data_IF_738065365124
#
_entry.id   IF_738065365124
#
_cell.length_a   1.000
_cell.length_b   1.000
_cell.length_c   1.000
_cell.angle_alpha   90.00
_cell.angle_beta   90.00
_cell.angle_gamma   90.00
#
_symmetry.space_group_name_H-M   'P 1'
#
loop_
_entity.id
_entity.type
_entity.pdbx_description
1 polymer ?
#
# COMPACT_ATOMS: atom_id res chain seq x y z
N UNK A 1 13.07 15.28 20.63
CA UNK A 1 12.17 15.30 19.70
C UNK A 1 12.64 15.48 17.82
N UNK A 2 12.31 14.32 17.29
CA UNK A 2 12.49 14.96 15.98
C UNK A 2 11.56 15.85 15.12
N UNK A 3 11.88 16.29 14.36
CA UNK A 3 11.27 16.99 13.27
C UNK A 3 10.54 16.41 12.39
N UNK A 4 11.28 15.15 11.95
CA UNK A 4 10.86 14.36 11.33
C UNK A 4 9.46 13.10 11.15
N UNK A 5 9.77 13.06 12.70
CA UNK A 5 8.40 12.69 13.07
C UNK A 5 7.05 13.33 13.70
N UNK A 6 7.21 14.59 14.24
CA UNK A 6 6.78 15.68 14.16
C UNK A 6 5.83 16.31 12.66
N UNK A 7 6.32 16.33 11.56
CA UNK A 7 6.09 15.84 9.94
C UNK A 7 5.42 15.02 9.35
N UNK A 8 5.98 13.53 9.88
CA UNK A 8 4.95 12.38 9.96
C UNK A 8 3.65 12.62 10.70
N UNK A 9 3.70 12.79 11.85
CA UNK A 9 2.19 13.02 13.10
C UNK A 9 1.05 14.11 12.28
N UNK A 10 1.82 14.98 12.11
CA UNK A 10 1.01 16.56 11.30
C UNK A 10 0.37 15.77 10.02
N UNK A 11 1.29 15.11 8.78
CA UNK A 11 1.03 14.32 7.70
C UNK A 11 -0.15 13.26 7.73
N UNK A 12 0.19 12.61 8.84
CA UNK A 12 -1.00 11.25 8.95
C UNK A 12 -2.28 12.10 9.69
N UNK A 13 -2.12 12.76 10.79
CA UNK A 13 -3.70 13.39 11.34
C UNK A 13 -4.25 14.17 10.04
N UNK A 14 -3.58 14.93 9.01
CA UNK A 14 -4.12 15.64 7.45
C UNK A 14 -4.44 14.51 6.53
N UNK A 15 -3.90 13.06 6.55
CA UNK A 15 -4.61 12.32 6.06
C UNK A 15 -6.04 11.56 6.37
N UNK A 16 -5.99 11.10 7.76
CA UNK A 16 -6.98 11.10 8.53
C UNK A 16 -8.15 11.92 8.57
N UNK A 17 -8.00 12.87 8.44
CA UNK A 17 -9.42 14.34 8.39
C UNK A 17 -9.44 14.15 6.93
N UNK A 18 -8.73 13.95 5.61
CA UNK A 18 -9.07 14.03 4.26
C UNK A 18 -10.00 12.73 4.00
N UNK A 19 -9.61 11.71 4.85
CA UNK A 19 -10.87 10.86 4.31
C UNK A 19 -11.65 10.91 4.79
N UNK A 20 -11.91 11.38 6.46
CA UNK A 20 -13.07 12.09 7.12
C UNK A 20 -13.66 13.01 6.20
N UNK A 21 -13.47 13.90 5.67
CA UNK A 21 -14.12 14.82 4.89
C UNK A 21 -14.22 14.44 3.27
N UNK A 22 -13.61 13.37 2.52
CA UNK A 22 -14.14 12.84 1.69
C UNK A 22 -15.50 11.99 1.86
N UNK A 23 -15.94 11.06 2.62
CA UNK A 23 -16.59 10.40 3.41
C UNK A 23 -17.80 11.18 3.35
N UNK A 24 -17.58 12.60 4.31
CA UNK A 24 -18.81 13.17 4.41
C UNK A 24 -19.35 13.71 3.33
N UNK A 25 -18.68 14.21 2.27
CA UNK A 25 -18.87 14.95 0.74
C UNK A 25 -18.96 13.73 -0.19
N UNK A 26 -18.73 12.56 -0.37
CA UNK A 26 -19.29 11.93 -1.09
C UNK A 26 -20.51 10.67 -0.74
N UNK A 27 -20.08 10.16 0.61
CA UNK A 27 -20.90 9.29 0.99
C UNK A 27 -21.89 9.76 2.81
N UNK A 28 -22.39 10.94 2.28
CA UNK A 28 -22.93 11.66 3.97
C UNK A 28 -24.25 10.30 4.59
N UNK A 29 -24.61 9.28 4.20
CA UNK A 29 -25.60 8.54 4.81
C UNK A 29 -24.27 7.73 5.40
N UNK A 30 -23.01 7.75 5.10
CA UNK A 30 -21.93 6.93 6.28
C UNK A 30 -21.82 8.25 7.63
N UNK A 31 -22.72 8.92 7.43
CA UNK A 31 -22.89 9.70 9.07
C UNK A 31 -23.94 10.07 9.43
N UNK A 32 -24.15 9.15 10.60
CA UNK A 32 -24.62 9.28 11.18
C UNK A 32 -25.75 10.99 11.87
N UNK A 33 -27.15 10.52 11.47
CA UNK A 33 -27.87 11.94 12.06
C UNK A 33 -27.60 12.62 13.19
N UNK A 34 -27.08 14.19 13.17
CA UNK A 34 -27.30 14.68 14.29
C UNK A 34 -25.00 14.37 15.03
N UNK A 35 -24.36 13.60 14.55
CA UNK A 35 -23.03 12.99 14.68
C UNK A 35 -22.20 13.81 14.23
N UNK A 36 -23.07 14.80 13.01
CA UNK A 36 -21.75 15.18 12.21
C UNK A 36 -19.90 15.97 12.66
N UNK A 37 -20.76 17.05 13.82
CA UNK A 37 -19.67 18.00 14.75
C UNK A 37 -19.06 16.94 15.15
N UNK A 38 -19.08 15.88 16.46
CA UNK A 38 -19.02 15.02 17.16
C UNK A 38 -17.71 14.39 16.23
N UNK A 39 -18.29 13.66 15.37
CA UNK A 39 -17.11 12.67 14.53
C UNK A 39 -16.36 13.89 13.51
N UNK A 40 -16.25 15.02 13.52
CA UNK A 40 -15.66 15.51 12.46
C UNK A 40 -14.56 16.35 13.69
N UNK A 41 -14.98 16.52 14.94
CA UNK A 41 -14.10 16.27 16.15
C UNK A 41 -13.01 15.38 16.60
N UNK A 42 -14.00 14.35 16.44
CA UNK A 42 -13.40 13.22 16.88
C UNK A 42 -12.34 12.36 15.54
N UNK A 43 -12.33 13.03 14.50
CA UNK A 43 -11.56 12.21 14.12
C UNK A 43 -10.74 13.36 13.14
N UNK A 44 -11.00 14.25 12.76
CA UNK A 44 -10.61 15.32 12.01
C UNK A 44 -9.39 16.01 13.07
N UNK A 45 -9.73 16.38 14.28
CA UNK A 45 -9.17 17.18 14.87
C UNK A 45 -8.38 16.22 16.55
N UNK A 46 -9.09 15.23 17.02
CA UNK A 46 -9.01 14.54 18.26
C UNK A 46 -8.12 13.13 17.85
N UNK A 47 -8.01 12.87 17.15
CA UNK A 47 -7.70 11.42 16.06
C UNK A 47 -6.11 11.40 16.96
N UNK A 48 -5.82 10.15 17.35
CA UNK A 48 -4.24 10.32 17.80
C UNK A 48 -3.77 11.42 18.73
N UNK A 49 -4.49 11.84 19.60
CA UNK A 49 -4.02 13.22 20.63
C UNK A 49 -2.85 12.33 21.72
N UNK A 50 -3.21 11.19 21.87
CA UNK A 50 -2.48 10.36 22.68
C UNK A 50 -0.99 10.50 22.56
N UNK A 51 -0.61 10.47 21.04
CA UNK A 51 0.77 10.11 20.54
C UNK A 51 1.62 11.55 21.04
N UNK A 52 0.65 12.76 21.12
CA UNK A 52 1.41 13.81 21.66
C UNK A 52 2.13 13.72 23.46
N UNK A 53 1.60 12.55 23.66
CA UNK A 53 1.73 12.43 25.45
C UNK A 53 3.19 11.96 25.10
N UNK A 54 4.16 12.26 26.35
CA UNK A 54 5.52 12.24 26.42
C UNK A 54 5.53 10.41 26.04
N UNK A 55 4.52 9.62 27.24
CA UNK A 55 5.19 8.57 27.35
C UNK A 55 4.65 7.50 25.97
N UNK A 56 4.47 7.90 25.02
CA UNK A 56 4.00 7.80 23.56
C UNK A 56 4.94 8.32 22.95
N UNK A 57 4.98 9.67 22.42
CA UNK A 57 5.96 10.21 21.71
C UNK A 57 7.35 10.23 21.65
N UNK A 58 8.04 9.53 22.78
CA UNK A 58 9.20 9.57 23.06
C UNK A 58 9.71 8.33 22.53
N UNK A 59 9.24 7.16 22.66
CA UNK A 59 9.67 5.77 22.32
C UNK A 59 8.93 5.70 21.00
N UNK A 60 8.07 6.27 19.94
CA UNK A 60 7.75 6.07 18.91
C UNK A 60 8.64 7.04 17.89
N UNK A 61 9.26 8.49 18.64
CA UNK A 61 10.60 9.16 17.80
C UNK A 61 11.66 7.93 17.82
N UNK A 62 11.98 7.67 18.99
CA UNK A 62 13.16 6.97 19.78
C UNK A 62 13.19 5.43 18.25
N UNK A 63 12.23 4.90 18.02
CA UNK A 63 12.08 3.45 17.70
C UNK A 63 11.91 4.12 16.18
N UNK A 64 11.29 5.16 15.53
CA UNK A 64 11.31 4.60 14.08
C UNK A 64 11.99 6.20 13.36
N UNK A 65 12.48 7.01 14.25
CA UNK A 65 13.50 8.22 13.67
C UNK A 65 14.94 7.94 14.53
N UNK A 66 15.12 7.25 15.92
CA UNK A 66 16.09 7.49 16.95
C UNK A 66 17.77 6.94 15.98
N UNK A 67 17.38 6.34 14.95
CA UNK A 67 18.22 4.84 14.43
C UNK A 67 18.93 3.90 15.27
N UNK A 68 18.70 4.10 16.11
CA UNK A 68 18.91 2.68 17.22
C UNK A 68 18.08 2.24 17.60
N UNK A 69 17.82 0.16 17.29
CA UNK A 69 16.63 -0.29 17.65
C UNK A 69 17.42 -1.18 18.83
N UNK A 70 17.96 -0.38 20.39
CA UNK A 70 18.39 -1.48 21.22
C UNK A 70 17.30 -1.87 22.02
N UNK A 71 17.34 -3.08 22.71
CA UNK A 71 16.61 -4.08 23.57
C UNK A 71 15.13 -3.02 24.25
N UNK A 72 16.20 -1.97 24.60
CA UNK A 72 15.12 -1.05 25.46
C UNK A 72 14.81 -0.48 24.86
N UNK A 73 14.75 0.29 23.53
CA UNK A 73 14.03 1.04 22.62
C UNK A 73 12.89 0.59 22.63
N UNK A 74 13.21 -0.47 21.58
CA UNK A 74 11.95 -1.99 21.03
C UNK A 74 11.39 -2.02 22.32
N UNK A 75 11.33 -2.21 23.45
CA UNK A 75 10.68 -2.59 24.86
C UNK A 75 9.81 -1.57 24.80
N UNK A 76 10.01 -0.17 25.26
CA UNK A 76 9.50 1.52 25.55
C UNK A 76 8.52 1.21 24.28
N UNK A 77 8.97 1.13 23.31
CA UNK A 77 8.07 1.30 21.95
C UNK A 77 6.95 0.07 22.18
N UNK A 78 7.00 -1.03 22.63
CA UNK A 78 6.07 -2.23 21.99
C UNK A 78 5.01 -1.78 23.59
N UNK A 79 5.67 -1.05 24.73
CA UNK A 79 5.02 -0.39 26.09
C UNK A 79 3.96 0.35 25.63
N UNK A 80 4.66 2.01 24.94
CA UNK A 80 4.13 2.87 23.93
C UNK A 80 2.75 2.48 23.12
N UNK A 81 3.15 1.79 22.68
CA UNK A 81 1.80 0.82 21.62
C UNK A 81 0.87 0.15 22.72
N UNK A 82 1.30 -0.34 23.31
CA UNK A 82 0.17 -1.18 23.96
C UNK A 82 -0.70 0.42 25.15
N UNK A 83 -0.14 1.04 25.48
CA UNK A 83 -0.82 2.37 25.89
C UNK A 83 -1.51 2.80 24.73
N UNK A 84 -1.43 2.59 23.33
CA UNK A 84 -1.69 3.71 22.43
C UNK A 84 -3.06 2.65 22.04
N UNK A 85 -3.40 1.55 21.81
CA UNK A 85 -4.12 0.99 21.63
C UNK A 85 -5.08 0.66 23.26
N UNK A 86 -4.91 1.19 23.97
CA UNK A 86 -6.15 0.91 25.05
C UNK A 86 -6.93 2.34 25.08
N UNK A 87 -5.60 3.71 24.80
CA UNK A 87 -5.96 5.09 24.81
C UNK A 87 -7.20 5.56 23.49
N UNK A 88 -6.81 4.87 22.47
CA UNK A 88 -7.51 4.78 20.95
C UNK A 88 -8.78 3.72 20.84
N UNK A 89 -9.83 3.60 20.68
CA UNK A 89 -10.96 2.81 20.90
C UNK A 89 -10.66 3.01 18.88
N UNK A 90 -10.02 3.45 18.28
CA UNK A 90 -10.06 3.19 16.95
C UNK A 90 -9.37 2.06 16.60
N UNK A 91 -8.82 1.27 17.36
CA UNK A 91 -7.71 0.31 17.28
C UNK A 91 -8.42 -1.26 17.11
N UNK A 92 -8.59 -1.85 17.01
CA UNK A 92 -9.74 -3.12 16.91
C UNK A 92 -9.10 -3.71 18.06
N UNK A 93 -7.95 -3.90 18.26
CA UNK A 93 -7.31 -4.42 19.54
C UNK A 93 -7.79 -4.27 20.76
N UNK A 94 -8.57 -2.70 21.25
CA UNK A 94 -8.78 -2.12 22.54
C UNK A 94 -10.25 -3.21 22.56
N UNK A 95 -10.65 -3.95 21.36
CA UNK A 95 -12.08 -4.63 21.65
C UNK A 95 -11.77 -6.00 21.37
N UNK A 96 -11.24 -6.53 22.00
CA UNK A 96 -10.16 -8.08 22.27
C UNK A 96 -10.38 -8.19 24.01
N UNK A 97 -11.09 -8.62 24.47
CA UNK A 97 -11.40 -9.30 26.16
C UNK A 97 -10.84 -10.55 26.02
N UNK A 98 -9.48 -10.53 27.28
CA UNK A 98 -8.80 -11.71 27.18
C UNK A 98 -9.47 -11.79 29.32
N UNK A 99 -9.74 -13.02 29.27
CA UNK A 99 -9.98 -13.64 30.40
C UNK A 99 -9.57 -13.85 31.60
N UNK A 100 -9.34 -13.76 32.64
CA UNK A 100 -8.64 -14.27 33.69
C UNK A 100 -9.00 -15.59 33.83
N UNK A 101 -9.75 -16.54 33.24
CA UNK A 101 -9.60 -17.95 33.58
C UNK A 101 -9.49 -18.56 32.19
N UNK A 102 -8.22 -19.35 32.26
CA UNK A 102 -8.18 -20.48 31.42
C UNK A 102 -8.72 -20.90 30.51
N UNK A 103 -9.92 -21.45 31.35
CA UNK A 103 -10.96 -22.39 30.27
C UNK A 103 -11.70 -21.25 29.75
N UNK A 104 -11.71 -20.08 30.05
CA UNK A 104 -12.46 -19.01 28.87
C UNK A 104 -11.84 -18.76 27.84
N UNK A 105 -12.33 -18.60 26.34
CA UNK A 105 -11.74 -18.03 25.15
C UNK A 105 -12.21 -16.73 25.32
N UNK A 106 -11.00 -16.19 24.38
CA UNK A 106 -11.21 -14.51 24.44
C UNK A 106 -12.39 -14.23 24.05
N UNK A 107 -13.07 -12.91 24.19
CA UNK A 107 -14.20 -12.13 23.43
C UNK A 107 -14.20 -11.04 22.93
N UNK A 108 -14.41 -11.43 21.62
CA UNK A 108 -14.05 -10.37 20.73
C UNK A 108 -15.86 -9.05 20.95
N UNK A 109 -15.07 -8.08 21.39
CA UNK A 109 -16.68 -7.14 21.94
C UNK A 109 -17.20 -6.28 19.80
N UNK A 110 -18.10 -5.99 20.29
CA UNK A 110 -18.31 -5.03 18.78
C UNK A 110 -18.02 -3.90 19.32
N UNK A 111 -17.54 -2.95 17.90
CA UNK A 111 -16.49 -1.93 17.83
C UNK A 111 -18.19 -1.07 17.85
N UNK A 112 -18.21 0.24 18.26
CA UNK A 112 -18.82 1.52 18.47
C UNK A 112 -18.70 2.16 16.98
N UNK A 113 -20.06 2.42 16.27
CA UNK A 113 -19.94 2.88 14.72
C UNK A 113 -18.69 3.91 14.73
N UNK A 114 -19.02 4.77 15.49
CA UNK A 114 -18.54 5.78 15.04
C UNK A 114 -16.43 5.85 14.99
N UNK A 115 -16.06 4.92 16.58
CA UNK A 115 -14.56 3.67 16.55
C UNK A 115 -14.37 3.45 14.77
N UNK A 116 -15.54 2.60 14.55
CA UNK A 116 -15.36 1.78 13.40
C UNK A 116 -15.09 2.83 11.99
N UNK A 117 -15.49 4.06 11.69
CA UNK A 117 -15.69 4.99 10.65
C UNK A 117 -13.87 5.62 11.26
N UNK A 118 -13.85 6.03 12.62
CA UNK A 118 -12.40 6.56 12.71
C UNK A 118 -11.04 5.60 12.10
N UNK A 119 -11.35 4.10 12.68
CA UNK A 119 -10.40 3.36 12.27
C UNK A 119 -10.33 2.90 11.07
N UNK A 120 -11.08 3.14 10.24
CA UNK A 120 -11.45 3.24 8.75
C UNK A 120 -10.85 4.23 8.27
N UNK A 121 -10.82 5.17 8.55
CA UNK A 121 -9.80 6.91 8.02
C UNK A 121 -8.90 6.55 8.59
N UNK A 122 -8.05 6.04 9.40
CA UNK A 122 -7.21 6.03 10.11
C UNK A 122 -6.25 5.47 9.11
N UNK A 123 -7.12 3.74 8.54
CA UNK A 123 -5.92 2.89 7.87
C UNK A 123 -6.20 3.56 6.25
N UNK A 124 -7.34 4.17 5.63
CA UNK A 124 -7.00 5.22 4.61
C UNK A 124 -6.16 6.38 4.47
N UNK A 125 -5.60 6.43 5.67
CA UNK A 125 -4.62 7.60 5.64
C UNK A 125 -3.36 7.69 4.46
N UNK A 126 -3.39 5.93 4.84
CA UNK A 126 -2.11 5.17 4.37
C UNK A 126 -2.10 5.25 2.77
N UNK A 127 -3.24 5.49 1.85
CA UNK A 127 -4.01 5.27 0.74
C UNK A 127 -3.57 6.89 0.43
N UNK A 128 -4.49 7.45 1.01
CA UNK A 128 -3.93 9.34 0.86
C UNK A 128 -2.61 9.47 0.98
N UNK A 129 -0.99 8.83 1.48
CA UNK A 129 0.12 9.05 1.54
C UNK A 129 0.41 8.59 0.29
N UNK A 130 0.09 7.81 -0.43
CA UNK A 130 0.39 7.23 -1.88
C UNK A 130 -0.32 7.56 -2.60
N UNK A 131 -1.04 8.24 -2.36
CA UNK A 131 -1.68 8.71 -3.88
C UNK A 131 -2.72 7.74 -4.21
N UNK A 132 -2.58 6.98 -3.76
CA UNK A 132 -3.96 5.52 -4.52
C UNK A 132 -5.23 5.07 -3.32
N UNK A 133 -5.89 5.95 -4.05
CA UNK A 133 -6.91 5.88 -2.65
C UNK A 133 -8.02 4.14 -3.02
N UNK A 134 -7.27 3.63 -3.93
CA UNK A 134 -7.63 2.31 -3.80
C UNK A 134 -6.77 1.07 -3.07
N UNK A 135 -5.68 1.38 -2.72
CA UNK A 135 -4.55 0.91 -1.80
C UNK A 135 -5.31 -0.01 -0.84
N UNK A 136 -6.32 0.87 -0.25
CA UNK A 136 -7.00 0.16 1.50
C UNK A 136 -7.21 -1.15 0.93
N UNK A 137 -7.81 -1.61 -0.32
CA UNK A 137 -8.91 -2.84 -0.75
C UNK A 137 -7.91 -4.03 -0.58
N UNK A 138 -6.75 -3.53 -0.97
CA UNK A 138 -5.72 -4.73 -1.40
C UNK A 138 -5.10 -5.06 -0.29
N UNK A 139 -5.08 -3.81 0.80
CA UNK A 139 -4.22 -3.84 2.28
C UNK A 139 -5.66 -4.62 3.43
N UNK A 140 -6.71 -4.24 3.08
CA UNK A 140 -8.09 -4.96 4.02
C UNK A 140 -7.82 -6.43 3.67
N UNK A 141 -7.48 -6.83 2.47
CA UNK A 141 -7.88 -7.98 2.04
C UNK A 141 -7.11 -9.17 2.48
N UNK A 142 -5.65 -8.70 2.56
CA UNK A 142 -3.88 -9.02 3.25
C UNK A 142 -4.57 -8.99 4.54
N UNK A 143 -5.06 -8.45 5.16
CA UNK A 143 -5.06 -8.09 6.51
C UNK A 143 -6.05 -8.71 7.15
N UNK A 144 -7.70 -8.93 6.41
CA UNK A 144 -8.79 -8.94 7.31
C UNK A 144 -8.53 -10.41 8.18
N UNK A 145 -7.88 -11.42 7.62
CA UNK A 145 -8.02 -13.08 7.91
C UNK A 145 -7.09 -12.57 9.77
N UNK A 146 -6.39 -11.93 9.73
CA UNK A 146 -5.73 -11.57 10.94
C UNK A 146 -6.37 -10.02 11.74
N UNK A 147 -6.99 -9.65 11.56
CA UNK A 147 -7.89 -8.65 12.25
C UNK A 147 -8.41 -9.68 13.46
N UNK A 148 -8.95 -9.37 14.19
CA UNK A 148 -10.04 -10.09 15.56
C UNK A 148 -10.90 -8.78 15.37
N UNK A 149 -12.26 -8.97 14.43
CA UNK A 149 -13.62 -8.47 14.80
C UNK A 149 -14.47 -9.00 14.73
N UNK A 150 -15.43 -8.48 15.27
CA UNK A 150 -17.00 -9.22 15.66
C UNK A 150 -17.48 -9.21 14.62
N UNK A 151 -18.52 -10.33 13.97
CA UNK A 151 -19.18 -9.80 12.75
C UNK A 151 -19.75 -9.20 12.25
N UNK A 152 -20.45 -8.31 13.60
CA UNK A 152 -21.02 -7.18 13.06
C UNK A 152 -20.21 -6.06 13.24
N UNK A 153 -18.89 -6.05 13.44
CA UNK A 153 -18.39 -4.90 13.17
C UNK A 153 -17.46 -5.34 11.85
N UNK A 154 -16.91 -6.49 11.52
CA UNK A 154 -16.63 -6.81 10.42
C UNK A 154 -17.28 -6.39 9.16
N UNK A 155 -18.79 -6.87 9.01
CA UNK A 155 -19.55 -6.74 8.86
C UNK A 155 -19.62 -5.04 8.20
N UNK A 156 -19.81 -4.23 9.11
CA UNK A 156 -20.06 -2.61 9.33
C UNK A 156 -18.68 -2.49 8.33
N UNK A 157 -17.20 -2.77 8.16
CA UNK A 157 -16.50 -2.14 7.71
C UNK A 157 -16.13 -2.93 6.09
N UNK A 158 -16.77 -3.84 5.80
CA UNK A 158 -16.97 -3.96 4.72
C UNK A 158 -18.43 -3.68 3.69
N UNK A 159 -19.09 -3.66 4.56
CA UNK A 159 -20.54 -2.05 4.04
C UNK A 159 -19.42 -1.03 3.48
N UNK A 160 -18.91 -0.49 4.64
CA UNK A 160 -18.33 0.90 4.19
C UNK A 160 -17.23 0.78 3.25
N UNK A 161 -16.38 -0.09 2.98
CA UNK A 161 -15.41 -0.61 1.63
C UNK A 161 -16.42 -1.15 0.40
N UNK A 162 -17.13 -1.71 0.29
CA UNK A 162 -17.99 -1.68 -0.90
C UNK A 162 -18.55 -0.56 -1.39
N UNK A 163 -19.44 0.47 -0.34
CA UNK A 163 -19.88 1.86 -1.19
C UNK A 163 -18.59 2.61 -1.37
N UNK A 164 -17.60 2.54 -0.54
CA UNK A 164 -16.85 3.51 -1.23
C UNK A 164 -15.99 3.09 -2.56
N UNK A 165 -15.81 2.06 -2.44
CA UNK A 165 -15.65 1.03 -3.46
C UNK A 165 -16.35 1.74 -5.49
N UNK A 166 -17.55 1.44 -4.63
CA UNK A 166 -18.70 1.70 -5.99
C UNK A 166 -18.34 3.58 -6.02
N UNK A 167 -18.17 4.42 -4.82
CA UNK A 167 -18.31 5.67 -5.71
C UNK A 167 -17.22 5.97 -5.89
N UNK A 168 -15.74 5.49 -5.48
CA UNK A 168 -14.60 5.68 -6.45
C UNK A 168 -14.57 5.47 -7.68
N UNK A 169 -15.33 3.80 -8.03
CA UNK A 169 -15.69 3.59 -9.19
C UNK A 169 -16.35 4.54 -10.13
N UNK A 170 -17.68 5.47 -9.42
CA UNK A 170 -18.56 6.41 -10.00
C UNK A 170 -17.92 7.61 -10.26
N UNK A 171 -16.97 8.26 -9.58
CA UNK A 171 -16.16 9.43 -9.82
C UNK A 171 -15.10 8.92 -11.29
N UNK A 172 -14.53 8.11 -11.10
CA UNK A 172 -13.08 7.36 -12.15
C UNK A 172 -14.38 7.30 -14.03
N UNK A 173 -15.37 7.20 -13.84
CA UNK A 173 -16.58 6.73 -14.89
C UNK A 173 -16.75 8.35 -15.21
N UNK A 174 -17.19 8.71 -14.13
CA UNK A 174 -17.89 10.56 -14.76
C UNK A 174 -15.99 11.24 -15.09
N UNK A 175 -15.44 10.97 -14.59
CA UNK A 175 -14.05 11.78 -15.39
C UNK A 175 -13.22 11.34 -16.81
N UNK A 176 -13.71 9.73 -16.92
CA UNK A 176 -13.30 9.50 -18.18
C UNK A 176 -14.47 9.77 -19.21
N UNK A 177 -15.73 9.93 -18.81
CA UNK A 177 -16.79 10.70 -19.82
C UNK A 177 -16.95 11.69 -20.44
N UNK A 178 -16.15 12.99 -20.30
CA UNK A 178 -15.95 14.27 -20.60
C UNK A 178 -15.56 13.72 -22.17
N UNK A 179 -16.39 14.22 -22.97
CA UNK A 179 -16.27 14.03 -24.49
C UNK A 179 -15.17 14.87 -24.81
N UNK A 180 -14.02 13.93 -25.51
CA UNK A 180 -12.74 15.10 -25.88
C UNK A 180 -11.57 14.60 -24.87
N UNK A 181 -11.58 14.10 -23.78
CA UNK A 181 -10.64 13.92 -23.12
C UNK A 181 -9.81 12.47 -23.79
N UNK A 182 -8.43 12.38 -23.90
CA UNK A 182 -7.67 11.34 -24.31
C UNK A 182 -7.12 11.01 -23.19
N UNK A 183 -7.16 9.84 -22.84
CA UNK A 183 -6.09 9.18 -21.94
C UNK A 183 -4.97 9.59 -21.50
N UNK A 184 -4.28 9.84 -20.91
CA UNK A 184 -3.03 9.87 -20.73
C UNK A 184 -2.49 11.47 -21.29
N UNK A 185 -3.48 12.51 -20.88
CA UNK A 185 -3.08 13.92 -21.42
C UNK A 185 -3.59 14.72 -20.23
N UNK A 186 -2.99 15.71 -19.32
CA UNK A 186 -2.41 16.68 -18.15
C UNK A 186 -4.20 16.82 -17.45
N UNK A 187 -4.97 15.94 -17.76
CA UNK A 187 -6.12 15.77 -17.10
C UNK A 187 -7.13 15.02 -17.23
N UNK A 188 -6.03 13.55 -17.41
CA UNK A 188 -6.61 12.13 -16.87
C UNK A 188 -6.86 12.06 -15.44
N UNK A 189 -7.06 11.15 -15.16
CA UNK A 189 -7.23 10.53 -13.79
C UNK A 189 -5.92 11.68 -12.80
N UNK A 190 -6.24 11.78 -11.35
CA UNK A 190 -5.05 12.18 -10.48
C UNK A 190 -4.12 11.60 -10.46
N UNK A 191 -3.78 10.46 -10.64
CA UNK A 191 -2.86 9.36 -10.58
C UNK A 191 -2.43 8.78 -11.80
N UNK A 192 -0.88 9.18 -12.55
CA UNK A 192 -0.60 8.39 -13.12
C UNK A 192 -0.56 6.58 -12.78
N UNK A 193 -1.45 6.40 -13.93
CA UNK A 193 -1.12 4.74 -13.80
C UNK A 193 0.39 4.39 -14.12
N UNK A 194 0.91 4.11 -13.54
CA UNK A 194 2.21 3.78 -13.96
C UNK A 194 1.82 2.57 -14.58
N UNK A 195 1.38 2.47 -15.64
CA UNK A 195 1.43 1.17 -16.87
C UNK A 195 1.98 1.90 -18.16
N UNK A 196 2.95 1.30 -18.54
CA UNK A 196 3.35 1.59 -19.91
C UNK A 196 2.41 0.23 -20.87
N UNK A 197 2.54 0.09 -21.72
CA UNK A 197 2.54 -1.04 -23.13
C UNK A 197 3.89 -1.25 -23.40
N UNK A 198 4.57 -2.32 -24.13
CA UNK A 198 5.59 -2.56 -24.38
C UNK A 198 5.24 -2.74 -26.37
N UNK A 199 6.13 -2.86 -27.13
CA UNK A 199 5.98 -2.98 -28.57
C UNK A 199 5.25 -3.76 -28.56
N UNK A 200 4.44 -4.93 -28.18
CA UNK A 200 3.31 -5.65 -28.45
C UNK A 200 2.10 -5.54 -27.81
N UNK A 201 2.30 -4.29 -27.14
CA UNK A 201 0.74 -3.66 -26.68
C UNK A 201 0.24 -4.37 -25.53
N UNK A 202 1.46 -5.19 -24.80
CA UNK A 202 1.31 -6.04 -23.65
C UNK A 202 1.48 -4.69 -22.07
N UNK A 203 0.55 -4.48 -21.13
CA UNK A 203 0.62 -3.86 -20.07
C UNK A 203 1.61 -3.84 -19.26
N UNK A 204 2.46 -3.22 -18.70
CA UNK A 204 3.58 -3.01 -18.34
C UNK A 204 3.35 -2.13 -16.74
N UNK A 205 3.42 -2.64 -15.62
CA UNK A 205 3.82 -2.14 -14.76
C UNK A 205 5.01 -1.12 -14.20
N UNK A 206 5.10 -0.13 -13.75
CA UNK A 206 6.36 0.88 -13.12
C UNK A 206 6.42 0.54 -12.38
N UNK A 207 7.65 0.23 -11.62
CA UNK A 207 8.05 -0.49 -10.29
C UNK A 207 9.39 0.44 -9.83
N UNK A 208 9.50 0.43 -8.52
CA UNK A 208 10.99 0.93 -8.59
C UNK A 208 11.69 0.21 -7.45
N UNK A 209 11.50 -0.98 -7.65
CA UNK A 209 12.63 -2.54 -7.19
C UNK A 209 12.07 -3.40 -8.11
N UNK A 210 12.87 -4.63 -8.24
CA UNK A 210 12.76 -5.47 -9.12
C UNK A 210 12.80 -7.27 -7.54
N UNK A 211 11.70 -7.77 -7.59
CA UNK A 211 11.26 -8.41 -6.77
C UNK A 211 11.17 -10.16 -7.58
N UNK A 212 11.36 -11.25 -6.87
CA UNK A 212 11.36 -12.50 -7.54
C UNK A 212 9.96 -13.10 -7.24
N UNK A 213 9.14 -11.82 -6.94
CA UNK A 213 7.67 -12.10 -6.92
C UNK A 213 6.75 -10.53 -7.88
N UNK A 214 5.74 -11.20 -8.59
CA UNK A 214 5.04 -10.20 -9.01
C UNK A 214 3.69 -10.30 -9.45
N UNK A 215 3.21 -9.71 -10.64
CA UNK A 215 2.01 -9.54 -10.96
C UNK A 215 1.73 -11.06 -11.94
N UNK A 216 0.61 -11.95 -11.46
CA UNK A 216 0.49 -12.73 -12.46
C UNK A 216 0.63 -12.70 -13.70
N UNK A 217 1.41 -13.38 -14.65
CA UNK A 217 1.72 -13.47 -16.11
C UNK A 217 1.83 -11.67 -16.18
N UNK A 218 2.02 -11.45 -15.81
CA UNK A 218 2.40 -9.91 -15.50
C UNK A 218 3.72 -9.16 -15.84
N UNK A 219 4.19 -7.81 -16.35
CA UNK A 219 5.62 -7.68 -16.81
C UNK A 219 5.52 -6.46 -15.97
N UNK A 220 7.04 -6.06 -14.77
CA UNK A 220 6.95 -5.07 -14.68
C UNK A 220 8.53 -4.18 -15.21
N UNK A 221 8.40 -3.05 -15.08
CA UNK A 221 9.90 -1.92 -15.63
C UNK A 221 10.27 -1.22 -14.36
N UNK A 222 11.72 -1.75 -14.48
CA UNK A 222 12.10 -0.41 -13.89
C UNK A 222 13.33 0.45 -14.81
N UNK A 223 13.12 1.56 -14.37
CA UNK A 223 14.22 2.61 -15.21
C UNK A 223 14.88 3.15 -13.98
N UNK A 224 16.40 2.81 -14.04
CA UNK A 224 17.88 3.36 -13.53
C UNK A 224 17.79 4.99 -13.96
N UNK A 225 18.49 5.58 -12.63
CA UNK A 225 18.82 6.89 -12.75
C UNK A 225 20.01 7.14 -14.13
N UNK A 226 20.66 6.02 -14.46
CA UNK A 226 21.17 6.06 -15.58
C UNK A 226 20.95 5.83 -16.58
N UNK A 227 20.19 6.11 -17.24
CA UNK A 227 18.75 5.28 -18.13
C UNK A 227 18.77 4.09 -18.38
N UNK A 228 18.91 3.00 -17.90
CA UNK A 228 19.36 1.36 -18.17
C UNK A 228 17.63 1.34 -17.60
N UNK A 229 16.74 0.11 -18.35
CA UNK A 229 15.56 -0.51 -18.39
C UNK A 229 15.63 -1.50 -18.39
N UNK A 230 14.63 -2.61 -17.13
CA UNK A 230 14.71 -3.87 -16.74
C UNK A 230 13.25 -3.52 -16.80
N UNK A 231 12.90 -4.92 -18.04
CA UNK A 231 11.49 -5.77 -17.81
C UNK A 231 11.87 -6.78 -17.37
N UNK A 232 10.93 -7.07 -16.08
CA UNK A 232 10.51 -8.61 -15.11
C UNK A 232 9.71 -9.49 -16.00
N UNK A 233 9.41 -10.62 -16.21
CA UNK A 233 8.42 -11.11 -16.69
C UNK A 233 8.05 -12.56 -15.37
N UNK A 234 6.87 -12.34 -15.36
CA UNK A 234 6.04 -13.51 -14.06
C UNK A 234 5.49 -14.33 -14.62
N UNK A 235 5.41 -15.54 -13.95
CA UNK A 235 4.41 -16.79 -14.03
C UNK A 235 3.45 -16.81 -13.55
N UNK A 236 2.06 -18.04 -13.49
CA UNK A 236 0.79 -17.69 -13.03
C UNK A 236 0.83 -18.04 -11.67
N UNK A 237 1.92 -18.43 -11.09
CA UNK A 237 2.66 -18.45 -9.77
C UNK A 237 3.61 -17.12 -9.13
N UNK A 238 3.03 -16.11 -9.66
CA UNK A 238 3.57 -14.97 -9.53
C UNK A 238 5.28 -15.31 -9.31
N UNK A 239 6.32 -16.04 -9.61
CA UNK A 239 7.33 -16.23 -9.90
C UNK A 239 8.00 -15.14 -11.22
N UNK A 240 9.23 -14.77 -11.22
CA UNK A 240 10.11 -14.13 -11.68
C UNK A 240 10.38 -15.06 -12.86
N UNK A 241 10.29 -15.14 -14.03
CA UNK A 241 10.59 -16.29 -15.31
C UNK A 241 11.70 -15.76 -16.11
N UNK A 242 11.61 -14.09 -16.42
CA UNK A 242 12.38 -13.57 -17.10
C UNK A 242 12.90 -12.25 -16.73
N UNK A 243 14.21 -11.76 -17.23
CA UNK A 243 14.09 -9.91 -17.29
C UNK A 243 14.59 -10.07 -18.38
N UNK A 244 14.18 -8.61 -18.79
CA UNK A 244 15.24 -8.46 -20.59
C UNK A 244 15.69 -7.19 -19.74
N UNK A 245 17.01 -6.64 -20.19
CA UNK A 245 17.72 -5.47 -19.96
C UNK A 245 17.98 -5.06 -21.06
N UNK A 246 18.42 -3.74 -21.51
CA UNK A 246 18.44 -2.92 -22.56
C UNK A 246 20.08 -2.27 -22.93
N UNK A 247 20.67 -2.53 -21.71
CA UNK A 247 22.74 -2.28 -21.15
C UNK A 247 22.93 -3.67 -20.62
N UNK A 248 24.56 -3.23 -20.38
CA UNK A 248 25.03 -4.31 -19.89
C UNK A 248 25.38 -4.19 -18.46
N UNK A 249 24.72 -3.31 -17.68
CA UNK A 249 24.79 -3.18 -16.38
C UNK A 249 26.30 -2.09 -15.98
N UNK A 250 26.96 -1.69 -17.29
CA UNK A 250 28.58 -1.25 -16.42
C UNK A 250 29.62 -2.36 -16.37
N UNK A 251 28.90 -3.80 -17.11
CA UNK A 251 29.84 -4.85 -16.86
C UNK A 251 30.18 -5.76 -18.35
N UNK A 252 30.52 -4.75 -19.27
CA UNK A 252 30.52 -5.27 -20.40
C UNK A 252 31.63 -7.01 -20.93
N UNK A 253 32.45 -7.77 -19.75
CA UNK A 253 32.59 -8.65 -20.42
C UNK A 253 31.96 -9.85 -19.59
N UNK A 254 30.95 -9.45 -18.89
CA UNK A 254 29.73 -10.18 -18.82
C UNK A 254 28.54 -10.29 -19.57
N UNK A 255 28.09 -9.18 -20.09
CA UNK A 255 26.77 -8.76 -21.08
C UNK A 255 26.92 -8.39 -21.79
N UNK A 256 27.91 -9.06 -23.04
CA UNK A 256 28.36 -8.81 -24.45
C UNK A 256 27.42 -8.95 -25.33
N UNK A 257 26.38 -8.94 -25.17
CA UNK A 257 25.27 -9.41 -26.05
C UNK A 257 24.96 -7.77 -26.80
N UNK A 258 24.27 -8.51 -28.16
CA UNK A 258 23.53 -6.91 -28.67
C UNK A 258 24.33 -5.81 -29.21
N UNK A 259 23.74 -5.00 -29.79
CA UNK A 259 24.47 -3.63 -29.93
C UNK A 259 25.16 -3.10 -28.49
N UNK A 260 24.24 -2.77 -27.66
CA UNK A 260 24.24 -1.73 -26.49
C UNK A 260 24.46 -2.77 -25.13
N UNK A 261 24.46 -3.90 -25.28
CA UNK A 261 24.60 -5.06 -24.38
C UNK A 261 23.36 -5.67 -23.84
N UNK A 262 22.49 -5.49 -24.55
CA UNK A 262 20.85 -5.74 -24.38
C UNK A 262 21.11 -7.39 -24.22
N UNK A 263 20.90 -7.67 -23.12
CA UNK A 263 20.27 -9.43 -22.55
C UNK A 263 18.79 -9.81 -22.42
N UNK A 264 19.03 -10.86 -22.08
CA UNK A 264 18.11 -11.79 -20.95
C UNK A 264 18.53 -12.77 -20.02
N UNK A 265 17.75 -12.65 -18.65
CA UNK A 265 18.24 -13.31 -18.02
C UNK A 265 16.88 -14.37 -18.02
N UNK A 266 17.00 -16.01 -17.84
CA UNK A 266 16.01 -16.68 -17.58
C UNK A 266 16.36 -16.97 -15.96
N UNK A 267 15.09 -17.39 -15.30
CA UNK A 267 15.08 -17.99 -13.92
C UNK A 267 14.38 -19.01 -14.18
N UNK A 268 14.97 -19.65 -13.03
CA UNK A 268 14.57 -21.44 -12.91
C UNK A 268 14.14 -21.71 -10.93
N UNK A 269 13.47 -22.55 -10.79
CA UNK A 269 13.22 -22.88 -9.47
C UNK A 269 13.40 -24.29 -9.48
N UNK A 270 14.43 -24.93 -8.28
CA UNK A 270 14.09 -26.37 -8.18
C UNK A 270 13.46 -26.49 -7.50
N UNK A 271 13.41 -27.76 -6.55
CA UNK A 271 12.34 -28.47 -5.78
C UNK A 271 12.34 -27.56 -4.42
N UNK A 272 13.17 -27.50 -4.16
CA UNK A 272 13.46 -26.28 -2.83
C UNK A 272 13.33 -25.09 -2.58
N UNK A 273 12.54 -24.68 -4.07
CA UNK A 273 12.86 -22.86 -4.13
C UNK A 273 14.05 -22.43 -4.30
N UNK A 274 15.28 -22.78 -4.23
CA UNK A 274 16.03 -22.03 -4.73
C UNK A 274 15.79 -21.37 -6.17
N UNK A 275 16.49 -19.83 -6.57
CA UNK A 275 16.44 -19.51 -7.86
C UNK A 275 17.40 -20.01 -8.72
N UNK A 276 17.81 -20.16 -9.76
CA UNK A 276 18.73 -20.18 -10.45
C UNK A 276 18.63 -19.32 -11.72
N UNK A 277 19.78 -18.28 -12.41
CA UNK A 277 19.32 -17.66 -13.39
C UNK A 277 21.21 -17.94 -14.34
N UNK A 278 20.29 -17.72 -15.52
CA UNK A 278 21.08 -17.71 -16.76
C UNK A 278 20.53 -16.41 -17.30
N UNK A 279 22.48 -16.54 -18.14
CA UNK A 279 22.21 -15.07 -19.19
C UNK A 279 21.95 -15.45 -20.40
N UNK A 280 21.76 -15.12 -21.45
CA UNK A 280 21.68 -15.37 -22.69
C UNK A 280 21.41 -14.01 -24.01
N UNK A 281 21.88 -14.18 -25.14
CA UNK A 281 21.49 -13.20 -25.69
C UNK A 281 19.81 -13.00 -26.12
N UNK A 282 19.38 -12.26 -26.34
CA UNK A 282 17.79 -12.08 -26.72
C UNK A 282 17.18 -13.13 -27.80
N UNK A 283 16.14 -13.27 -28.23
CA UNK A 283 15.58 -13.96 -29.27
C UNK A 283 14.51 -12.75 -30.17
N UNK A 284 14.15 -13.43 -31.32
CA UNK A 284 13.87 -12.11 -32.09
C UNK A 284 12.64 -11.73 -31.78
N UNK A 285 11.98 -12.42 -31.04
CA UNK A 285 10.37 -12.24 -30.27
C UNK A 285 10.45 -11.45 -29.62
N UNK A 286 11.63 -11.61 -28.53
CA UNK A 286 11.44 -10.73 -27.17
C UNK A 286 12.57 -9.60 -27.71
N UNK A 287 13.31 -9.32 -28.83
CA UNK A 287 13.41 -8.25 -29.70
C UNK A 287 12.41 -7.38 -30.16
N UNK A 288 11.42 -8.19 -30.86
CA UNK A 288 10.21 -7.48 -31.54
C UNK A 288 9.44 -7.10 -29.90
N UNK A 289 8.78 -7.87 -29.12
CA UNK A 289 8.40 -7.42 -28.31
C UNK A 289 8.87 -6.19 -27.44
N UNK A 290 9.96 -6.00 -26.70
CA UNK A 290 10.73 -4.82 -25.78
C UNK A 290 11.06 -4.38 -27.23
N UNK A 291 10.86 -3.42 -28.22
CA UNK A 291 11.51 -2.75 -29.34
C UNK A 291 12.15 -1.49 -28.80
N UNK A 292 10.66 -1.11 -28.18
CA UNK A 292 10.48 0.34 -27.31
C UNK A 292 11.48 0.73 -26.20
N UNK A 293 12.38 -0.31 -25.83
CA UNK A 293 13.40 -0.13 -25.16
C UNK A 293 14.61 -0.40 -25.57
N UNK A 294 14.95 -1.28 -26.59
CA UNK A 294 16.05 -1.96 -26.95
C UNK A 294 16.96 -0.93 -28.13
#
# INVERSE_FOLDING_TARGET
>A
MSREYDEYLQQHKANVKKGYDWIKDNLPELIPDGRRLDLEHQIGFAHDYSKSQPDEYEPYDAYFYGGNRSYQVVRDYEYAWLLHIHRNPHHWQHWVLIHDDPDEAETILDMPYEYILEMFCDWWAFSWSKENLYEIFNWYDEHKNYMKLSDKTRKTVEDILSKMHDKLDEEEIQHSGVKGMKWGVKNGPPYPINRLKNAAGKDILIVERTELKGPPNGITQITHKNGGIERNYYDDNLRQIKQISNNNHGKPKQHSYGIHGEHAHDYTYDEDGYVHRSIRELTDDERKENGDIL
#
